data_IF_309685490093
#
_entry.id   IF_309685490093
#
_cell.length_a   1.000
_cell.length_b   1.000
_cell.length_c   1.000
_cell.angle_alpha   90.00
_cell.angle_beta   90.00
_cell.angle_gamma   90.00
#
_symmetry.space_group_name_H-M   'P 1'
#
loop_
_entity.id
_entity.type
_entity.pdbx_description
1 polymer ?
#
# COMPACT_ATOMS: atom_id res chain seq x y z
N UNK A 1 16.79 14.81 3.33
CA UNK A 1 16.93 14.84 2.16
C UNK A 1 16.45 16.65 1.41
N UNK A 2 17.07 17.35 1.33
CA UNK A 2 16.19 18.77 0.79
C UNK A 2 16.15 18.82 -0.17
N UNK A 3 16.40 18.11 -1.23
CA UNK A 3 16.22 18.20 -2.75
C UNK A 3 15.21 17.29 -3.13
N UNK A 4 13.81 17.68 -4.10
CA UNK A 4 12.94 16.91 -4.50
C UNK A 4 13.88 15.63 -5.10
N UNK A 5 13.05 14.17 -5.51
CA UNK A 5 13.56 13.36 -6.68
C UNK A 5 13.69 13.96 -8.00
N UNK A 6 14.86 13.02 -8.58
CA UNK A 6 14.97 13.59 -10.20
C UNK A 6 14.37 13.24 -10.84
N UNK A 7 13.40 14.46 -11.54
CA UNK A 7 12.12 14.45 -13.04
C UNK A 7 11.31 15.23 -12.40
N UNK A 8 11.38 15.66 -11.27
CA UNK A 8 10.62 16.87 -10.44
C UNK A 8 10.76 17.33 -10.14
N UNK A 9 10.27 19.38 -10.21
CA UNK A 9 10.03 20.68 -9.98
C UNK A 9 10.77 21.03 -8.67
N UNK A 10 11.49 21.89 -8.39
CA UNK A 10 11.78 22.07 -7.07
C UNK A 10 10.66 22.66 -6.29
N UNK A 11 9.39 22.85 -6.65
CA UNK A 11 8.51 24.02 -5.96
C UNK A 11 7.12 22.82 -6.17
N UNK A 12 7.67 21.26 -6.43
CA UNK A 12 6.38 20.38 -6.59
C UNK A 12 5.51 20.14 -5.28
N UNK A 13 4.67 20.63 -5.72
CA UNK A 13 3.50 20.47 -4.28
C UNK A 13 3.29 19.51 -3.62
N UNK A 14 3.87 17.93 -3.91
CA UNK A 14 3.83 17.05 -3.50
C UNK A 14 4.99 16.39 -3.31
N UNK A 15 5.79 17.38 -2.78
CA UNK A 15 8.12 16.99 -3.08
C UNK A 15 7.89 16.11 -1.87
N UNK A 16 7.54 16.18 -0.36
CA UNK A 16 7.23 15.53 0.65
C UNK A 16 6.93 13.86 0.57
N UNK A 17 5.68 13.77 -0.57
CA UNK A 17 4.80 12.12 -0.96
C UNK A 17 5.99 12.17 -1.44
N UNK A 18 7.07 12.33 -2.73
CA UNK A 18 7.86 12.03 -3.54
C UNK A 18 9.20 11.42 -2.83
N UNK A 19 9.32 11.78 -1.80
CA UNK A 19 10.82 11.34 -0.75
C UNK A 19 10.25 9.95 -0.27
N UNK A 20 8.89 9.35 -0.17
CA UNK A 20 9.03 7.75 0.02
C UNK A 20 8.91 6.69 -0.88
N UNK A 21 10.07 6.23 -0.83
CA UNK A 21 10.09 4.95 -1.87
C UNK A 21 9.28 3.66 -1.93
N UNK A 22 8.17 3.48 -1.14
CA UNK A 22 7.23 2.52 -0.46
C UNK A 22 6.13 3.06 -0.29
N UNK A 23 5.30 2.68 -0.38
CA UNK A 23 3.82 2.29 0.16
C UNK A 23 3.51 1.38 0.63
N UNK A 24 3.00 1.01 2.06
CA UNK A 24 2.62 -0.17 2.65
C UNK A 24 1.25 0.39 3.67
N UNK A 25 0.24 -0.96 3.19
CA UNK A 25 -1.03 -0.34 3.60
C UNK A 25 -0.93 -2.44 4.23
N UNK A 26 -0.88 -2.21 6.06
CA UNK A 26 -1.16 -3.62 6.34
C UNK A 26 -2.46 -3.41 7.51
N UNK A 27 -2.82 -4.53 8.44
CA UNK A 27 -3.77 -4.80 9.14
C UNK A 27 -3.61 -5.93 9.89
N UNK A 28 -2.75 -5.67 11.19
CA UNK A 28 -2.90 -6.78 12.14
C UNK A 28 -4.17 -7.91 12.33
N UNK A 29 -4.36 -8.98 12.10
CA UNK A 29 -5.40 -9.95 12.46
C UNK A 29 -5.47 -9.97 14.05
N UNK A 30 -4.74 -10.31 14.38
CA UNK A 30 -4.39 -10.85 15.99
C UNK A 30 -3.91 -12.55 15.63
N UNK A 31 -4.18 -13.30 16.67
CA UNK A 31 -4.30 -14.78 16.81
C UNK A 31 -5.11 -15.08 17.86
N UNK A 32 -6.34 -14.48 17.55
CA UNK A 32 -7.49 -15.16 18.64
C UNK A 32 -7.55 -17.15 17.82
N UNK A 33 -8.61 -17.75 18.90
CA UNK A 33 -8.77 -19.08 18.73
C UNK A 33 -9.05 -19.42 17.40
N UNK A 34 -9.45 -18.36 16.42
CA UNK A 34 -10.29 -18.60 15.12
C UNK A 34 -8.71 -19.00 14.06
N UNK A 35 -7.76 -19.21 14.60
CA UNK A 35 -6.63 -18.95 13.55
C UNK A 35 -6.59 -20.45 13.39
N UNK A 36 -6.41 -21.63 14.39
CA UNK A 36 -6.42 -22.84 13.72
C UNK A 36 -7.67 -23.31 13.28
N UNK A 37 -8.77 -22.27 12.85
CA UNK A 37 -9.72 -23.03 12.23
C UNK A 37 -9.75 -23.13 10.85
N UNK A 38 -10.88 -23.77 10.10
CA UNK A 38 -11.28 -22.87 8.81
C UNK A 38 -11.33 -21.67 8.68
N UNK A 39 -12.04 -20.96 9.40
CA UNK A 39 -12.47 -19.43 9.14
C UNK A 39 -11.10 -18.33 9.06
N UNK A 40 -10.14 -18.99 9.30
CA UNK A 40 -8.27 -18.08 9.12
C UNK A 40 -8.79 -17.40 7.79
N UNK A 41 -9.15 -18.74 6.69
CA UNK A 41 -9.13 -18.40 5.27
C UNK A 41 -9.76 -17.29 5.30
N UNK A 42 -11.33 -17.37 5.29
CA UNK A 42 -12.02 -16.37 5.15
C UNK A 42 -11.72 -14.67 6.00
N UNK A 43 -11.23 -15.13 6.99
CA UNK A 43 -10.87 -13.73 7.74
C UNK A 43 -9.52 -12.84 6.92
N UNK A 44 -8.70 -14.01 5.94
CA UNK A 44 -7.53 -13.16 5.61
C UNK A 44 -8.43 -13.23 3.74
N UNK A 45 -9.09 -13.43 3.90
CA UNK A 45 -9.52 -13.31 2.34
C UNK A 45 -10.31 -11.60 2.75
N UNK A 46 -10.76 -11.53 3.37
CA UNK A 46 -11.71 -9.98 4.13
C UNK A 46 -10.61 -9.09 4.15
N UNK A 47 -9.61 -9.52 4.85
CA UNK A 47 -8.52 -8.54 4.94
C UNK A 47 -8.30 -7.94 3.76
N UNK A 48 -7.96 -9.49 2.83
CA UNK A 48 -6.96 -8.75 1.71
C UNK A 48 -8.16 -8.04 0.46
N UNK A 49 -9.40 -8.19 0.86
CA UNK A 49 -10.74 -7.01 0.16
C UNK A 49 -10.29 -5.70 0.33
N UNK A 50 -10.16 -5.65 1.49
CA UNK A 50 -10.22 -4.46 2.25
C UNK A 50 -8.66 -3.83 1.73
N UNK A 51 -8.19 -4.35 0.42
CA UNK A 51 -6.70 -3.86 -0.16
C UNK A 51 -6.93 -3.24 -1.82
N UNK A 52 -8.20 -3.51 -2.04
CA UNK A 52 -8.50 -3.75 -3.22
C UNK A 52 -8.73 -2.49 -3.88
N UNK A 53 -9.34 -1.34 -3.10
CA UNK A 53 -9.15 0.20 -3.55
C UNK A 53 -7.68 0.79 -3.52
N UNK A 54 -6.65 0.57 -3.20
CA UNK A 54 -5.39 0.92 -2.79
C UNK A 54 -4.98 -0.02 -4.14
N UNK A 55 -4.69 -1.05 -4.20
CA UNK A 55 -4.24 -2.06 -5.73
C UNK A 55 -4.87 -1.50 -7.05
N UNK A 56 -6.06 -0.78 -6.75
CA UNK A 56 -6.73 -0.59 -8.27
C UNK A 56 -6.30 1.24 -8.56
N UNK A 57 -6.02 1.51 -7.44
CA UNK A 57 -5.35 2.87 -7.52
C UNK A 57 -3.85 2.75 -8.00
N UNK A 58 -3.32 1.62 -7.63
CA UNK A 58 -1.90 1.27 -7.95
C UNK A 58 -1.91 1.29 -9.32
N UNK A 59 -2.91 -0.05 -10.09
CA UNK A 59 -2.95 -0.22 -11.52
C UNK A 59 -3.03 0.56 -12.24
N UNK A 60 -3.98 1.71 -11.79
CA UNK A 60 -4.16 3.09 -12.61
C UNK A 60 -2.75 4.21 -12.98
N UNK A 61 -2.89 4.23 -11.86
CA UNK A 61 -2.17 5.58 -11.40
C UNK A 61 -0.22 5.28 -11.65
N UNK A 62 0.22 3.97 -11.05
CA UNK A 62 1.72 3.73 -11.52
C UNK A 62 1.88 2.66 -12.74
N UNK A 63 2.73 3.63 -13.62
CA UNK A 63 3.12 2.61 -14.75
C UNK A 63 3.97 1.46 -13.77
N UNK A 64 3.99 0.51 -14.75
CA UNK A 64 5.48 -0.81 -14.99
C UNK A 64 6.23 0.02 -15.08
N UNK A 65 7.64 -0.07 -14.09
CA UNK A 65 8.70 0.22 -14.44
C UNK A 65 9.28 -0.63 -15.79
N UNK A 66 10.02 -0.20 -16.42
CA UNK A 66 10.33 -0.68 -17.46
C UNK A 66 11.44 -2.21 -16.52
#
# INVERSE_FOLDING_TARGET
MKRPPRGYPADHSRTDLLRHRSLIAARPLGCEEWLHTPEAVARVLSAAADLDALLMWLVRNVKRAP
#
